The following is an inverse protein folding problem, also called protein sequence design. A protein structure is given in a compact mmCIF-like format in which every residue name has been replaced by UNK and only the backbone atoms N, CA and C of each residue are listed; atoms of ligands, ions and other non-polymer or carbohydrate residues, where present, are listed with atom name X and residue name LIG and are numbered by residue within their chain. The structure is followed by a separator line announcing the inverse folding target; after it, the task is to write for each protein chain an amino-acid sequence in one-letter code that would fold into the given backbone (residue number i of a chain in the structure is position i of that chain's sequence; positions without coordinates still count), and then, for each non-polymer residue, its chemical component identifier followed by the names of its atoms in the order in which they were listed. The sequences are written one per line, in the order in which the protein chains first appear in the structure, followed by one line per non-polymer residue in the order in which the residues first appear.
data_IF_538784681394
#
_entry.id   IF_538784681394
#
_cell.length_a   1.000
_cell.length_b   1.000
_cell.length_c   1.000
_cell.angle_alpha   90.00
_cell.angle_beta   90.00
_cell.angle_gamma   90.00
#
_symmetry.space_group_name_H-M   'P 1'
#
loop_
_entity.id
_entity.type
_entity.pdbx_description
1 polymer ?
#
# COMPACT_ATOMS: atom_id res chain seq x y z
N UNK A 1 16.88 -5.70 -15.54
CA UNK A 1 17.92 -6.43 -15.10
C UNK A 1 17.89 -8.00 -15.44
N UNK A 2 16.93 -8.09 -15.38
CA UNK A 2 16.53 -9.73 -15.60
C UNK A 2 16.50 -10.12 -17.47
N UNK A 3 15.72 -8.71 -18.30
CA UNK A 3 15.65 -9.28 -19.46
C UNK A 3 16.97 -8.45 -20.13
N UNK A 4 18.41 -7.49 -19.68
CA UNK A 4 19.05 -7.52 -19.96
C UNK A 4 20.02 -8.44 -19.91
N UNK A 5 19.85 -9.36 -18.87
CA UNK A 5 20.92 -10.46 -18.73
C UNK A 5 20.78 -11.64 -19.53
N UNK A 6 19.14 -12.20 -19.96
CA UNK A 6 18.89 -12.72 -21.11
C UNK A 6 19.07 -12.57 -22.27
N UNK A 7 18.86 -10.71 -22.61
CA UNK A 7 19.76 -10.46 -23.92
C UNK A 7 21.13 -10.77 -23.72
N UNK A 8 21.87 -10.47 -22.88
CA UNK A 8 23.36 -11.28 -22.79
C UNK A 8 23.08 -12.50 -22.86
N UNK A 9 22.69 -13.62 -22.15
CA UNK A 9 22.42 -14.80 -22.32
C UNK A 9 22.25 -15.21 -24.22
N UNK A 10 21.51 -14.95 -24.84
CA UNK A 10 20.47 -14.68 -26.36
C UNK A 10 21.97 -14.36 -27.22
N UNK A 11 22.39 -13.28 -26.68
CA UNK A 11 23.59 -12.80 -27.66
C UNK A 11 25.03 -13.52 -27.69
N UNK A 12 25.50 -14.02 -26.25
CA UNK A 12 26.26 -14.63 -26.26
C UNK A 12 26.31 -16.73 -26.81
N UNK A 13 25.12 -16.61 -27.13
CA UNK A 13 24.22 -17.95 -27.74
C UNK A 13 24.81 -17.81 -29.66
N UNK A 14 24.16 -16.46 -29.59
CA UNK A 14 24.23 -16.49 -30.99
C UNK A 14 25.96 -16.02 -31.39
N UNK A 15 26.68 -15.48 -30.79
CA UNK A 15 28.07 -15.41 -31.19
C UNK A 15 28.45 -16.64 -31.09
N UNK A 16 29.36 -16.67 -32.95
CA UNK A 16 29.97 -17.39 -33.36
C UNK A 16 31.27 -17.67 -33.86
N UNK A 17 31.54 -16.49 -33.08
CA UNK A 17 33.25 -16.74 -32.75
C UNK A 17 33.58 -16.10 -31.39
N UNK A 18 34.92 -16.98 -30.81
CA UNK A 18 35.39 -16.68 -29.66
C UNK A 18 35.85 -15.41 -29.68
N UNK A 19 36.32 -14.31 -30.80
CA UNK A 19 36.28 -13.04 -30.04
C UNK A 19 35.17 -12.25 -29.52
N UNK A 20 34.10 -12.65 -30.47
CA UNK A 20 32.45 -12.15 -30.38
C UNK A 20 31.72 -12.69 -29.13
N UNK A 21 32.18 -13.76 -28.34
CA UNK A 21 31.91 -14.21 -27.26
C UNK A 21 32.63 -12.82 -25.82
N UNK A 22 33.91 -12.53 -26.51
CA UNK A 22 34.98 -12.24 -26.05
C UNK A 22 34.76 -11.01 -25.00
N UNK A 23 34.29 -10.14 -26.37
CA UNK A 23 33.75 -8.79 -26.36
C UNK A 23 32.94 -8.28 -25.87
N UNK A 24 31.55 -9.54 -25.77
CA UNK A 24 30.25 -9.22 -25.24
C UNK A 24 30.37 -9.69 -23.99
N UNK A 25 31.30 -10.52 -23.71
CA UNK A 25 31.50 -11.03 -21.73
C UNK A 25 32.16 -9.40 -21.22
N UNK A 26 33.05 -8.96 -22.01
CA UNK A 26 33.40 -7.44 -21.11
C UNK A 26 32.53 -6.52 -21.01
N UNK A 27 31.93 -6.29 -22.40
CA UNK A 27 30.91 -5.04 -22.03
C UNK A 27 29.83 -5.67 -21.14
N UNK A 28 29.43 -6.59 -21.15
CA UNK A 28 28.31 -7.18 -20.08
C UNK A 28 29.14 -7.11 -18.12
N UNK A 29 30.17 -7.66 -18.62
CA UNK A 29 30.46 -7.77 -16.99
C UNK A 29 30.58 -6.53 -16.02
N UNK A 30 31.19 -5.77 -17.14
CA UNK A 30 31.77 -4.18 -16.82
C UNK A 30 30.73 -2.75 -15.77
N UNK A 31 29.56 -3.44 -16.82
CA UNK A 31 28.22 -2.20 -16.73
C UNK A 31 27.21 -3.09 -15.76
N UNK A 32 26.86 -4.24 -15.43
CA UNK A 32 25.60 -4.67 -14.89
C UNK A 32 25.74 -5.13 -13.66
N UNK A 33 26.85 -6.26 -13.73
CA UNK A 33 27.21 -6.91 -12.34
C UNK A 33 27.79 -6.35 -11.02
N UNK A 34 28.86 -5.26 -11.60
CA UNK A 34 29.17 -4.51 -10.42
C UNK A 34 28.45 -3.10 -10.40
N UNK A 35 27.68 -2.75 -10.85
CA UNK A 35 26.58 -1.58 -10.71
C UNK A 35 25.83 -2.28 -9.62
N UNK A 36 24.98 -3.60 -9.80
CA UNK A 36 24.00 -4.17 -8.79
C UNK A 36 25.12 -4.82 -7.65
N UNK A 37 26.38 -5.17 -7.38
CA UNK A 37 26.18 -5.49 -6.39
C UNK A 37 26.91 -4.52 -5.07
N UNK A 38 26.81 -3.11 -6.21
CA UNK A 38 26.79 -1.84 -5.39
C UNK A 38 25.81 -1.66 -4.63
N UNK A 39 24.75 -1.99 -5.88
CA UNK A 39 23.30 -1.73 -5.17
C UNK A 39 22.76 -2.55 -3.96
N UNK A 40 23.11 -3.85 -3.82
CA UNK A 40 22.78 -4.58 -3.01
C UNK A 40 23.27 -4.54 -1.54
N UNK A 41 24.38 -4.01 -1.88
CA UNK A 41 25.85 -4.05 -0.73
C UNK A 41 25.38 -2.39 -0.05
N UNK A 42 24.43 -1.44 -1.17
CA UNK A 42 23.62 0.09 -0.59
C UNK A 42 21.96 -0.20 0.45
N UNK A 43 21.78 -1.44 -0.21
CA UNK A 43 20.54 -1.52 0.45
C UNK A 43 20.90 -2.19 1.78
N UNK A 44 21.67 -3.10 1.80
CA UNK A 44 21.86 -3.87 3.09
C UNK A 44 22.85 -3.11 3.91
N UNK A 45 23.29 -1.69 3.63
CA UNK A 45 23.99 -0.75 4.54
C UNK A 45 23.07 -0.03 4.96
N UNK A 46 21.81 0.44 4.29
CA UNK A 46 20.27 1.17 4.43
C UNK A 46 19.50 0.46 5.74
N UNK A 47 19.53 -1.22 5.06
CA UNK A 47 18.87 -1.76 6.11
C UNK A 47 19.42 -2.18 7.66
N UNK A 48 21.03 -1.65 7.96
CA UNK A 48 21.67 -1.81 9.08
C UNK A 48 21.41 -0.51 9.58
N UNK A 49 21.91 0.91 8.76
CA UNK A 49 21.39 1.72 9.25
C UNK A 49 20.33 2.31 10.15
N UNK A 50 18.99 1.48 9.26
CA UNK A 50 17.78 1.20 10.23
C UNK A 50 17.32 0.69 11.28
N UNK A 51 18.67 -0.54 11.21
CA UNK A 51 18.50 -1.22 12.48
C UNK A 51 19.06 -0.50 13.43
N UNK A 52 20.19 0.26 13.48
CA UNK A 52 21.07 0.98 14.19
C UNK A 52 20.29 2.03 15.16
N UNK A 53 19.34 2.51 14.21
CA UNK A 53 18.11 4.19 14.58
C UNK A 53 16.82 3.67 15.29
N UNK A 54 16.66 2.02 14.96
CA UNK A 54 15.37 1.60 15.68
C UNK A 54 16.14 1.46 17.07
N UNK A 55 17.37 1.06 17.44
CA UNK A 55 18.07 0.60 18.50
C UNK A 55 17.96 1.72 19.69
N UNK A 56 17.28 2.72 19.50
CA UNK A 56 17.44 3.96 19.96
C UNK A 56 15.86 4.09 20.72
N UNK A 57 15.03 3.32 20.40
CA UNK A 57 13.48 2.96 21.76
C UNK A 57 13.21 2.01 22.30
N UNK A 58 13.16 2.30 23.64
CA UNK A 58 13.18 0.73 24.40
C UNK A 58 12.10 -0.16 24.27
N UNK A 59 10.65 0.38 23.95
CA UNK A 59 9.48 -0.34 24.23
C UNK A 59 8.91 -0.80 22.97
N UNK A 60 8.80 -0.71 21.67
CA UNK A 60 8.82 -1.61 20.68
C UNK A 60 10.05 -2.73 19.97
N UNK A 61 11.10 -2.69 21.00
CA UNK A 61 12.64 -3.28 20.61
C UNK A 61 12.52 -4.70 20.60
N UNK A 62 12.39 -5.38 21.21
CA UNK A 62 12.91 -6.74 21.23
C UNK A 62 12.17 -7.62 19.85
N UNK A 63 10.98 -7.83 19.31
CA UNK A 63 10.39 -8.27 18.27
C UNK A 63 10.45 -7.74 17.06
N UNK A 64 10.86 -6.42 17.38
CA UNK A 64 11.60 -5.62 16.10
C UNK A 64 13.24 -5.97 15.94
N UNK A 65 13.93 -6.47 16.96
CA UNK A 65 15.22 -6.74 16.63
C UNK A 65 15.26 -7.79 16.51
N UNK A 66 14.27 -8.99 16.74
CA UNK A 66 14.28 -10.30 16.55
C UNK A 66 14.34 -10.78 14.86
N UNK A 67 13.35 -10.16 14.51
CA UNK A 67 13.15 -9.97 12.91
C UNK A 67 14.07 -9.21 12.06
N UNK A 68 14.90 -8.37 12.78
CA UNK A 68 15.50 -7.93 11.85
C UNK A 68 16.88 -7.97 12.21
N UNK A 69 17.47 -9.04 13.11
CA UNK A 69 18.52 -10.23 13.24
C UNK A 69 18.50 -10.81 12.31
N UNK A 70 17.14 -11.89 12.37
CA UNK A 70 17.03 -13.03 11.39
C UNK A 70 16.95 -12.68 10.04
N UNK A 71 16.19 -11.38 9.57
CA UNK A 71 16.23 -10.35 8.05
C UNK A 71 17.73 -10.64 7.66
N UNK A 72 18.70 -9.79 8.75
CA UNK A 72 19.84 -10.15 8.15
C UNK A 72 20.88 -10.83 8.41
N UNK A 73 20.39 -11.98 8.98
CA UNK A 73 21.10 -13.27 9.04
C UNK A 73 21.24 -13.79 7.81
N UNK A 74 19.52 -13.92 6.82
CA UNK A 74 19.36 -14.84 5.80
C UNK A 74 19.95 -14.22 4.77
N UNK A 75 20.11 -12.35 4.69
CA UNK A 75 20.87 -11.89 3.55
C UNK A 75 22.01 -11.73 3.60
N UNK A 76 22.75 -11.95 4.83
CA UNK A 76 24.32 -11.96 4.51
C UNK A 76 24.59 -13.52 4.05
N UNK A 77 23.73 -14.80 4.70
CA UNK A 77 24.10 -15.48 3.96
C UNK A 77 23.75 -15.86 2.17
N UNK A 78 23.04 -15.05 1.93
CA UNK A 78 22.65 -14.93 0.29
C UNK A 78 23.77 -13.84 -0.06
N UNK A 79 24.62 -12.95 0.65
CA UNK A 79 25.11 -12.04 -0.24
C UNK A 79 26.22 -12.93 -0.45
N UNK A 80 26.86 -13.45 0.80
CA UNK A 80 28.30 -14.30 0.40
C UNK A 80 28.35 -15.52 -0.35
N UNK A 81 26.79 -15.83 -0.67
CA UNK A 81 27.20 -16.94 -1.64
C UNK A 81 26.46 -16.36 -3.15
N UNK A 82 26.71 -15.17 -3.24
CA UNK A 82 26.65 -14.44 -4.55
C UNK A 82 28.02 -13.48 -4.88
N UNK A 83 28.65 -13.30 -4.02
CA UNK A 83 30.04 -13.17 -3.72
C UNK A 83 30.82 -14.15 -4.26
N UNK A 84 31.14 -15.46 -3.76
CA UNK A 84 31.41 -16.92 -4.29
C UNK A 84 30.90 -17.03 -5.70
N UNK A 85 29.49 -16.71 -6.27
CA UNK A 85 29.36 -17.06 -8.09
C UNK A 85 29.60 -16.32 -8.73
N UNK A 86 29.55 -15.04 -8.07
CA UNK A 86 30.25 -13.49 -9.22
C UNK A 86 31.52 -13.86 -9.29
N UNK A 87 32.47 -14.38 -8.07
CA UNK A 87 33.92 -14.49 -8.55
C UNK A 87 34.32 -15.90 -9.62
N UNK A 88 33.75 -16.55 -9.48
CA UNK A 88 33.68 -18.01 -10.20
C UNK A 88 33.13 -17.41 -11.75
N UNK A 89 32.48 -16.78 -12.00
CA UNK A 89 31.80 -16.00 -13.19
C UNK A 89 33.06 -15.42 -13.81
N UNK A 90 33.95 -14.41 -12.87
CA UNK A 90 34.67 -13.55 -13.37
C UNK A 90 35.90 -14.63 -14.02
N UNK A 91 36.10 -15.64 -12.98
CA UNK A 91 37.43 -16.43 -13.50
C UNK A 91 36.89 -17.44 -14.65
N UNK A 92 35.67 -17.87 -14.82
CA UNK A 92 35.33 -18.05 -16.21
C UNK A 92 35.14 -16.90 -17.43
N UNK A 93 35.18 -15.80 -17.03
CA UNK A 93 35.56 -15.10 -18.14
C UNK A 93 36.79 -14.93 -18.99
N UNK A 94 37.64 -15.25 -17.85
CA UNK A 94 38.96 -14.52 -17.63
C UNK A 94 39.71 -15.85 -18.76
N UNK A 95 39.34 -17.40 -18.35
CA UNK A 95 39.44 -17.94 -19.21
C UNK A 95 39.43 -18.26 -20.86
N UNK A 96 37.77 -17.62 -20.52
CA UNK A 96 37.29 -17.76 -21.93
C UNK A 96 38.09 -16.60 -22.96
N UNK A 97 38.65 -15.68 -22.02
CA UNK A 97 39.57 -14.58 -22.65
C UNK A 97 40.83 -15.15 -22.88
N UNK A 98 41.67 -16.17 -22.13
CA UNK A 98 42.37 -16.92 -22.37
C UNK A 98 42.18 -18.23 -23.38
N UNK A 99 41.61 -18.26 -23.74
CA UNK A 99 41.38 -19.23 -24.87
C UNK A 99 41.62 -20.59 -24.44
N UNK A 100 41.26 -20.93 -23.20
CA UNK A 100 40.96 -22.19 -22.77
C UNK A 100 40.18 -23.01 -23.31
N UNK A 101 40.30 -24.40 -23.03
CA UNK A 101 39.68 -25.77 -24.09
C UNK A 101 38.58 -25.65 -22.54
N UNK A 102 37.31 -25.68 -23.03
CA UNK A 102 35.98 -25.85 -22.20
C UNK A 102 35.62 -25.07 -21.59
N UNK A 103 36.16 -23.48 -21.93
CA UNK A 103 35.80 -21.87 -20.87
C UNK A 103 34.62 -21.45 -20.86
N UNK A 104 34.29 -22.19 -22.13
CA UNK A 104 32.67 -21.36 -22.67
C UNK A 104 31.63 -22.37 -22.12
N UNK A 105 31.88 -23.17 -21.83
CA UNK A 105 30.66 -24.16 -21.17
C UNK A 105 30.74 -23.25 -19.37
N UNK A 106 32.54 -23.67 -19.44
CA UNK A 106 32.34 -23.32 -17.46
C UNK A 106 31.56 -21.94 -17.45
N UNK A 107 31.60 -20.61 -18.34
CA UNK A 107 31.19 -20.04 -18.02
C UNK A 107 29.87 -19.87 -17.96
N UNK A 108 29.30 -20.28 -19.54
CA UNK A 108 27.49 -20.20 -18.82
C UNK A 108 27.03 -20.87 -17.88
N UNK A 109 27.67 -21.90 -16.93
CA UNK A 109 27.52 -22.31 -16.10
C UNK A 109 27.69 -21.46 -14.95
N UNK A 110 28.55 -20.65 -14.54
CA UNK A 110 28.89 -19.85 -13.68
C UNK A 110 27.82 -18.48 -14.17
N UNK A 111 27.89 -18.04 -14.99
CA UNK A 111 26.74 -17.04 -15.09
C UNK A 111 25.44 -17.57 -14.65
N UNK A 112 24.56 -18.45 -15.53
CA UNK A 112 23.58 -19.58 -14.74
C UNK A 112 23.62 -19.48 -12.94
N UNK A 113 24.70 -19.98 -12.75
CA UNK A 113 24.48 -20.13 -11.13
C UNK A 113 24.14 -18.67 -10.61
N UNK A 114 24.86 -17.69 -10.62
CA UNK A 114 24.96 -16.52 -10.51
C UNK A 114 23.79 -15.70 -10.55
N UNK A 115 22.80 -16.34 -11.65
CA UNK A 115 21.29 -15.61 -11.76
C UNK A 115 20.74 -16.31 -10.63
N UNK A 116 20.77 -17.57 -10.66
CA UNK A 116 20.06 -17.96 -9.31
C UNK A 116 20.38 -17.81 -8.06
N UNK A 117 21.52 -17.35 -7.79
CA UNK A 117 21.88 -16.94 -6.29
C UNK A 117 21.21 -15.44 -6.44
N UNK A 118 20.74 -14.83 -7.54
CA UNK A 118 20.49 -13.27 -7.69
C UNK A 118 18.73 -13.82 -7.30
N UNK A 119 18.49 -14.81 -7.97
CA UNK A 119 16.75 -14.65 -7.40
C UNK A 119 16.48 -15.23 -6.31
N UNK A 120 17.25 -16.42 -5.57
CA UNK A 120 17.35 -16.27 -4.09
C UNK A 120 17.67 -15.26 -3.39
N UNK A 121 18.54 -14.38 -3.32
CA UNK A 121 18.41 -12.89 -2.50
C UNK A 121 17.08 -12.03 -2.89
N UNK A 122 16.83 -11.91 -4.32
CA UNK A 122 15.53 -11.15 -4.28
C UNK A 122 14.39 -11.51 -3.62
N UNK A 123 14.19 -13.12 -3.66
CA UNK A 123 13.50 -13.83 -2.67
C UNK A 123 13.13 -13.47 -0.81
N UNK A 124 14.53 -13.55 -0.53
CA UNK A 124 15.08 -13.80 0.46
C UNK A 124 14.77 -12.13 1.13
N UNK A 125 15.32 -11.30 -0.24
CA UNK A 125 14.64 -10.15 0.46
C UNK A 125 13.28 -9.51 0.35
N UNK A 126 12.49 -9.93 -0.58
CA UNK A 126 10.79 -10.05 -0.50
C UNK A 126 10.54 -10.44 0.68
N UNK A 127 10.78 -11.78 1.15
CA UNK A 127 10.69 -12.34 2.41
C UNK A 127 10.80 -11.37 3.46
N UNK A 128 11.91 -11.05 3.70
CA UNK A 128 12.38 -9.83 4.93
C UNK A 128 11.41 -8.80 4.75
N UNK A 129 11.35 -8.14 3.71
CA UNK A 129 10.37 -7.18 3.31
C UNK A 129 8.94 -7.31 4.19
N UNK A 130 8.51 -8.55 3.47
CA UNK A 130 7.08 -8.91 3.71
C UNK A 130 7.02 -9.06 5.34
N UNK A 131 8.06 -9.84 6.15
CA UNK A 131 8.57 -10.26 7.42
C UNK A 131 8.46 -8.65 8.53
N UNK A 132 9.45 -7.98 7.78
CA UNK A 132 9.45 -6.69 8.11
C UNK A 132 8.31 -5.57 8.52
N UNK A 133 7.29 -5.63 7.36
CA UNK A 133 5.64 -5.34 6.87
C UNK A 133 4.98 -4.93 8.43
N UNK A 134 5.06 -4.36 9.33
CA UNK A 134 3.76 -3.42 10.32
C UNK A 134 3.13 -2.37 8.84
N UNK A 135 2.12 -3.50 8.89
CA UNK A 135 0.27 -2.76 7.49
C UNK A 135 0.11 -1.73 8.59
N UNK A 136 0.45 -0.44 7.79
CA UNK A 136 -0.61 0.63 8.25
C UNK A 136 -2.13 0.05 8.57
N UNK A 137 -2.56 0.27 9.74
CA UNK A 137 -4.52 -0.32 9.88
C UNK A 137 -5.30 0.70 9.35
N UNK A 138 -4.79 1.90 8.74
CA UNK A 138 -5.56 2.75 8.05
C UNK A 138 -5.48 2.30 6.15
N UNK A 139 -4.31 2.26 5.48
CA UNK A 139 -4.06 2.29 3.88
C UNK A 139 -3.86 0.97 3.73
N UNK A 140 -4.05 -0.09 4.58
CA UNK A 140 -3.01 -1.37 4.10
C UNK A 140 -1.83 -1.42 3.71
N UNK A 141 -0.74 -0.44 3.59
CA UNK A 141 0.45 0.09 2.97
C UNK A 141 1.47 -0.37 4.05
N UNK A 142 2.73 -0.90 3.57
CA UNK A 142 4.27 -0.84 4.49
C UNK A 142 4.35 0.07 4.92
N UNK A 143 4.50 -0.33 6.31
CA UNK A 143 5.57 1.17 7.37
C UNK A 143 6.82 0.85 7.22
N UNK A 144 7.65 1.70 6.88
CA UNK A 144 8.95 2.05 6.88
C UNK A 144 9.43 3.17 7.28
N UNK A 145 10.31 2.79 8.65
CA UNK A 145 10.63 3.42 9.57
C UNK A 145 10.10 4.02 10.72
N UNK A 146 10.17 5.25 11.23
CA UNK A 146 8.75 5.77 12.71
C UNK A 146 6.99 5.59 11.78
N UNK A 147 6.48 5.49 13.08
CA UNK A 147 5.62 4.97 12.95
C UNK A 147 4.39 5.05 14.49
N UNK A 148 3.37 5.37 14.52
CA UNK A 148 2.39 5.69 15.18
C UNK A 148 1.91 4.58 15.79
N UNK A 149 1.26 4.61 17.09
CA UNK A 149 0.38 3.17 17.61
C UNK A 149 -0.42 4.01 18.16
N UNK A 150 -1.87 3.68 18.19
CA UNK A 150 -3.03 4.00 18.70
C UNK A 150 -2.88 3.23 19.91
N UNK A 151 -4.47 3.74 20.75
CA UNK A 151 -4.16 3.18 21.81
C UNK A 151 -4.84 1.49 21.80
N UNK A 152 -5.17 1.09 20.83
CA UNK A 152 -4.96 -0.43 20.70
C UNK A 152 -4.17 -1.16 20.17
N UNK A 153 -2.97 -0.30 19.95
CA UNK A 153 -1.71 -1.39 20.05
C UNK A 153 -1.23 -1.09 17.88
N UNK A 154 -2.53 -1.02 17.23
CA UNK A 154 -2.29 -1.20 15.67
C UNK A 154 -1.45 0.09 15.19
N UNK A 155 -0.36 -0.18 14.03
CA UNK A 155 0.19 0.63 13.64
C UNK A 155 -0.43 1.35 12.58
N UNK A 156 0.28 2.50 12.24
CA UNK A 156 -0.04 3.55 11.70
C UNK A 156 0.75 4.45 10.75
N UNK A 157 0.80 4.93 10.14
CA UNK A 157 1.87 5.82 9.71
C UNK A 157 1.44 7.29 10.48
N UNK A 158 2.19 8.12 10.75
CA UNK A 158 2.02 9.66 11.05
C UNK A 158 1.36 10.13 10.32
N UNK A 159 0.76 10.07 9.04
CA UNK A 159 -0.56 10.93 8.58
C UNK A 159 -1.79 10.23 8.48
N UNK A 160 -1.33 8.97 8.77
CA UNK A 160 -2.63 7.87 8.75
C UNK A 160 -3.55 7.66 10.09
N UNK A 161 -2.89 8.27 11.27
CA UNK A 161 -3.59 7.89 12.40
C UNK A 161 -4.18 9.66 12.24
N UNK A 162 -4.80 9.85 11.95
CA UNK A 162 -5.33 10.97 11.85
C UNK A 162 -6.80 11.17 11.52
N UNK A 163 -7.70 12.52 12.21
CA UNK A 163 -9.19 12.22 12.24
C UNK A 163 -9.61 12.97 10.71
N UNK A 164 -10.15 11.94 9.72
CA UNK A 164 -10.39 12.75 8.47
C UNK A 164 -11.54 13.94 8.24
N UNK A 165 -12.14 14.17 9.01
CA UNK A 165 -13.26 16.04 9.40
C UNK A 165 -12.03 16.58 9.27
N UNK A 166 -11.41 16.88 10.53
CA UNK A 166 -10.06 17.81 10.86
C UNK A 166 -8.94 17.17 10.78
N UNK A 167 -8.48 16.74 10.10
CA UNK A 167 -7.26 15.91 10.07
C UNK A 167 -5.86 16.36 10.92
N UNK A 168 -6.26 16.17 11.92
CA UNK A 168 -5.54 16.30 13.58
C UNK A 168 -5.37 14.91 13.72
N UNK A 169 -3.98 15.11 14.69
CA UNK A 169 -3.66 13.57 14.94
C UNK A 169 -4.47 13.14 16.25
N UNK A 170 -4.83 11.69 16.32
CA UNK A 170 -5.85 11.21 17.16
C UNK A 170 -5.35 10.26 17.68
N UNK A 171 -5.40 10.24 19.02
CA UNK A 171 -5.14 9.35 19.78
C UNK A 171 -6.19 8.32 20.26
N UNK A 172 -7.41 9.16 20.56
CA UNK A 172 -8.71 8.18 20.67
C UNK A 172 -9.44 8.48 19.50
N UNK A 173 -10.41 7.22 18.73
CA UNK A 173 -10.81 7.26 18.00
C UNK A 173 -12.05 6.70 17.76
N UNK A 174 -12.80 7.08 16.86
CA UNK A 174 -14.08 6.10 16.01
C UNK A 174 -13.78 5.60 14.63
N UNK A 175 -13.40 4.11 14.15
CA UNK A 175 -13.65 3.75 12.88
C UNK A 175 -14.91 3.80 12.32
N UNK A 176 -15.10 4.25 11.01
CA UNK A 176 -15.92 4.01 9.99
C UNK A 176 -16.33 2.61 10.05
N UNK A 177 -17.35 2.20 9.26
CA UNK A 177 -17.46 1.26 7.78
C UNK A 177 -16.17 0.74 6.98
N UNK A 178 -16.00 2.08 6.36
CA UNK A 178 -14.71 2.01 5.42
C UNK A 178 -13.47 2.11 6.06
N UNK A 179 -13.41 1.65 7.67
CA UNK A 179 -11.93 2.17 7.89
C UNK A 179 -11.13 3.18 7.98
N UNK A 180 -11.83 4.42 7.78
CA UNK A 180 -11.86 5.87 8.65
C UNK A 180 -11.36 6.49 9.73
N UNK A 181 -10.64 7.30 10.52
CA UNK A 181 -10.64 7.11 11.56
C UNK A 181 -11.18 8.72 11.75
N UNK A 182 -12.38 8.99 12.97
CA UNK A 182 -12.86 10.15 13.27
C UNK A 182 -12.54 10.55 14.83
N UNK A 183 -12.31 11.78 15.08
CA UNK A 183 -12.16 12.58 16.27
C UNK A 183 -13.62 12.26 16.79
N UNK A 184 -13.78 12.68 18.35
CA UNK A 184 -15.25 12.60 18.72
C UNK A 184 -15.99 13.63 18.16
N UNK A 185 -15.41 14.52 18.00
CA UNK A 185 -16.40 15.72 16.89
C UNK A 185 -16.73 15.41 16.03
N UNK A 186 -16.12 14.45 15.17
CA UNK A 186 -16.19 14.11 13.93
C UNK A 186 -17.05 12.72 13.52
N UNK A 187 -16.42 12.38 14.79
CA UNK A 187 -17.15 10.76 14.66
C UNK A 187 -18.31 10.68 14.31
N UNK A 188 -18.95 9.66 12.93
CA UNK A 188 -19.94 9.67 12.51
C UNK A 188 -21.25 8.66 13.63
N UNK A 189 -21.74 9.98 14.57
CA UNK A 189 -22.69 9.17 15.87
C UNK A 189 -23.23 7.87 15.89
N UNK A 190 -23.31 7.32 14.66
CA UNK A 190 -24.21 5.75 14.21
C UNK A 190 -25.42 6.44 13.10
N UNK A 191 -25.80 7.60 13.35
CA UNK A 191 -26.71 8.05 12.57
C UNK A 191 -26.41 8.81 11.75
N UNK A 192 -26.50 8.15 10.16
CA UNK A 192 -26.75 8.73 8.89
C UNK A 192 -28.32 9.69 8.38
N UNK A 193 -28.07 10.45 8.14
CA UNK A 193 -29.09 11.56 7.62
C UNK A 193 -29.79 11.00 6.33
N UNK A 194 -31.50 10.81 6.78
CA UNK A 194 -31.92 9.79 5.39
C UNK A 194 -32.52 10.49 4.46
N UNK A 195 -31.72 12.14 4.38
CA UNK A 195 -32.25 13.31 3.05
C UNK A 195 -31.12 13.26 2.64
N UNK A 196 -29.22 13.79 3.41
CA UNK A 196 -28.92 13.43 2.27
C UNK A 196 -27.49 12.63 2.40
N UNK A 197 -27.68 11.48 3.30
CA UNK A 197 -26.92 10.44 3.38
C UNK A 197 -25.50 10.90 4.11
N UNK A 198 -25.22 11.89 4.47
CA UNK A 198 -24.18 12.11 5.48
C UNK A 198 -24.28 11.85 7.12
N UNK A 199 -23.20 11.61 7.65
CA UNK A 199 -23.50 11.55 9.23
C UNK A 199 -23.52 12.70 9.93
N UNK A 200 -24.50 12.36 10.69
CA UNK A 200 -25.09 13.48 12.02
C UNK A 200 -24.10 13.42 13.07
N UNK A 201 -23.18 14.62 13.05
CA UNK A 201 -22.28 14.61 13.81
C UNK A 201 -23.12 15.74 15.27
N UNK A 202 -23.87 16.10 15.15
CA UNK A 202 -25.03 17.02 16.09
C UNK A 202 -25.56 16.31 17.06
N UNK A 203 -25.73 16.86 18.24
CA UNK A 203 -26.32 16.52 19.26
C UNK A 203 -28.06 16.84 19.09
N UNK A 204 -28.33 17.84 18.16
CA UNK A 204 -29.56 17.76 18.02
C UNK A 204 -29.91 17.78 16.44
N UNK A 205 -30.69 16.78 16.08
CA UNK A 205 -31.15 16.30 14.57
C UNK A 205 -32.96 15.79 15.23
N UNK A 206 -33.34 15.26 14.23
CA UNK A 206 -34.98 14.85 13.81
C UNK A 206 -35.05 13.87 13.68
N UNK A 207 -35.92 13.49 14.68
CA UNK A 207 -36.53 11.34 14.18
C UNK A 207 -37.72 11.44 13.60
N UNK A 208 -37.88 10.66 12.82
CA UNK A 208 -38.87 10.81 11.74
C UNK A 208 -38.68 9.74 10.51
N UNK A 209 -39.92 9.12 9.94
CA UNK A 209 -39.96 7.91 9.26
C UNK A 209 -39.06 6.82 9.45
N UNK A 210 -39.22 6.64 10.96
CA UNK A 210 -37.97 5.74 10.94
C UNK A 210 -36.63 5.81 11.12
N UNK A 211 -36.30 7.15 10.46
CA UNK A 211 -34.84 7.92 9.87
C UNK A 211 -34.32 8.59 10.84
N UNK A 212 -33.10 9.08 10.79
CA UNK A 212 -32.22 10.40 11.42
C UNK A 212 -32.79 11.11 10.62
N UNK A 213 -32.49 12.93 10.57
CA UNK A 213 -32.23 13.70 9.86
C UNK A 213 -31.54 14.96 10.73
N UNK A 214 -30.85 15.72 9.73
CA UNK A 214 -30.17 17.30 9.91
C UNK A 214 -31.07 17.77 10.31
N UNK A 215 -31.21 18.78 11.05
CA UNK A 215 -31.95 19.84 11.36
C UNK A 215 -32.73 20.87 10.32
N UNK A 216 -31.25 20.69 9.20
CA UNK A 216 -31.41 21.90 8.31
C UNK A 216 -31.90 20.82 6.79
N UNK A 217 -32.21 19.31 7.13
CA UNK A 217 -32.43 18.38 5.74
C UNK A 217 -33.92 18.15 6.34
N UNK A 218 -34.27 18.72 7.50
CA UNK A 218 -35.95 18.51 7.75
C UNK A 218 -36.87 19.37 6.89
N UNK A 219 -36.64 19.62 5.38
CA UNK A 219 -37.23 20.17 4.80
C UNK A 219 -38.47 19.87 4.08
N UNK A 220 -39.41 20.73 3.41
CA UNK A 220 -40.23 20.46 2.50
C UNK A 220 -39.79 20.04 1.47
N UNK A 221 -39.69 18.92 0.61
CA UNK A 221 -39.42 17.95 -0.42
C UNK A 221 -39.98 19.04 -1.82
N UNK A 222 -40.81 19.82 -2.27
CA UNK A 222 -41.83 20.47 -2.94
C UNK A 222 -41.19 22.10 -2.92
N UNK A 223 -40.84 22.65 -1.73
CA UNK A 223 -40.32 24.12 -1.30
C UNK A 223 -39.02 24.50 -0.43
N UNK A 224 -38.64 23.45 -0.02
CA UNK A 224 -37.80 23.11 0.98
C UNK A 224 -37.60 24.26 2.21
N UNK A 225 -38.81 24.74 2.66
CA UNK A 225 -39.21 24.87 3.84
C UNK A 225 -39.33 24.17 5.06
N UNK A 226 -38.57 24.86 6.23
CA UNK A 226 -38.40 23.41 7.29
C UNK A 226 -39.90 22.91 7.75
N UNK A 227 -39.58 22.27 8.02
CA UNK A 227 -40.90 21.02 8.58
C UNK A 227 -41.19 21.31 10.31
N UNK A 228 -41.40 22.56 10.38
CA UNK A 228 -41.22 22.74 12.21
C UNK A 228 -42.88 22.81 12.74
N UNK A 229 -43.95 22.28 11.62
CA UNK A 229 -45.58 22.34 12.04
C UNK A 229 -46.17 20.98 11.50
N UNK A 230 -47.34 20.81 10.93
CA UNK A 230 -47.83 19.28 10.48
C UNK A 230 -47.12 19.40 9.48
N UNK A 231 -47.37 18.39 8.57
CA UNK A 231 -46.50 16.96 7.65
C UNK A 231 -47.19 16.25 6.86
N UNK A 232 -46.84 15.91 5.98
CA UNK A 232 -47.80 15.03 5.13
C UNK A 232 -46.49 13.79 4.60
N UNK A 233 -46.46 12.47 4.93
CA UNK A 233 -45.90 12.04 3.95
C UNK A 233 -46.34 11.17 3.02
N UNK A 234 -45.90 11.75 1.54
CA UNK A 234 -46.52 11.33 0.12
C UNK A 234 -45.28 10.18 -0.60
N UNK A 235 -45.24 9.31 -1.06
CA UNK A 235 -44.33 8.28 -1.45
C UNK A 235 -43.19 8.17 -0.96
N UNK A 236 -43.14 8.09 0.46
CA UNK A 236 -41.82 8.40 1.25
C UNK A 236 -41.25 9.24 1.53
N UNK A 237 -41.87 10.89 1.01
CA UNK A 237 -41.59 12.19 0.62
C UNK A 237 -42.08 12.78 1.87
N UNK A 238 -41.51 13.88 2.20
CA UNK A 238 -42.24 14.90 3.22
C UNK A 238 -43.07 16.29 2.68
N UNK A 239 -44.15 16.69 2.93
CA UNK A 239 -44.05 17.53 2.48
C UNK A 239 -45.04 18.46 3.68
N UNK A 240 -45.11 20.26 3.40
CA UNK A 240 -45.29 21.11 4.23
C UNK A 240 -46.91 21.21 3.90
N UNK A 241 -47.76 21.06 4.67
CA UNK A 241 -49.23 21.43 4.71
C UNK A 241 -49.87 21.94 3.06
N UNK A 242 -49.39 23.11 2.81
CA UNK A 242 -49.73 23.98 1.88
C UNK A 242 -49.29 22.85 0.05
N UNK A 243 -47.96 22.31 0.56
CA UNK A 243 -47.47 21.22 -0.28
C UNK A 243 -47.86 20.39 -0.91
N UNK A 244 -48.71 19.47 0.54
CA UNK A 244 -49.43 18.80 0.11
C UNK A 244 -51.08 18.55 -0.12
N UNK A 245 -51.67 19.63 0.00
CA UNK A 245 -52.90 19.84 -0.34
C UNK A 245 -52.74 20.82 -1.60
N UNK A 246 -52.14 21.08 -2.06
CA UNK A 246 -51.83 21.29 -3.87
C UNK A 246 -51.44 20.13 -4.84
N UNK A 247 -51.08 19.32 -3.83
CA UNK A 247 -50.87 17.95 -4.62
C UNK A 247 -52.04 16.90 -4.85
N UNK A 248 -52.92 17.20 -3.61
CA UNK A 248 -53.98 15.98 -3.50
C UNK A 248 -54.94 16.95 -4.43
N UNK A 249 -55.21 18.07 -5.04
CA UNK A 249 -55.82 19.09 -5.82
C UNK A 249 -55.24 18.51 -7.41
N UNK A 250 -54.19 18.47 -7.44
CA UNK A 250 -53.50 18.05 -9.00
C UNK A 250 -53.93 16.35 -8.70
N UNK A 251 -53.88 15.56 -8.58
CA UNK A 251 -54.25 14.45 -8.22
C UNK A 251 -55.73 13.83 -8.79
N UNK A 252 -57.02 14.89 -8.17
CA UNK A 252 -58.18 14.71 -8.38
C UNK A 252 -58.28 15.39 -9.54
N UNK A 253 -57.74 16.51 -10.17
CA UNK A 253 -58.10 17.16 -11.72
C UNK A 253 -57.70 16.13 -12.45
N UNK A 254 -56.50 15.40 -12.23
CA UNK A 254 -56.12 13.96 -13.24
C UNK A 254 -56.84 12.59 -13.34
N UNK A 255 -57.83 12.68 -12.07
CA UNK A 255 -58.85 11.86 -12.32
C UNK A 255 -60.01 11.82 -13.25
N UNK A 256 -60.33 13.16 -13.04
CA UNK A 256 -62.09 13.78 -13.84
C UNK A 256 -61.49 13.95 -15.39
N UNK A 257 -60.49 14.12 -15.60
CA UNK A 257 -60.40 14.51 -17.11
C UNK A 257 -59.87 12.91 -17.88
N UNK A 258 -59.98 11.40 -17.47
CA UNK A 258 -59.85 10.42 -17.79
C UNK A 258 -60.69 9.92 -18.05
N UNK A 259 -62.51 9.95 -17.18
CA UNK A 259 -63.54 9.50 -17.58
C UNK A 259 -64.52 10.33 -18.76
#
# INVERSE_FOLDING_TARGET
WLDAQDAQRNALRAANSLEETRILARHFVDKDVLGFCRAASHVYQMAKQVNLELSANSDQLATTLQVAAAARSAMEGTLVAMEKRVRLYVDAARAVAANEKGARNAFFAAQQSTVNSLKEFLAALQVALDSFGLRCASCAGAIIGYYMRAHDGKPYHKFCLVCNGCRQEVTEYVVDVDGKLYCEEHAPNGLACSKCQQAITSDEYVEALGGAYHVDCWTCNKCGTALDGPYAEIDGKVYCATCSDELEDEEEETEEDDE
#
